data_IF_862351106797
#
_entry.id   IF_862351106797
#
_cell.length_a   1.000
_cell.length_b   1.000
_cell.length_c   1.000
_cell.angle_alpha   90.00
_cell.angle_beta   90.00
_cell.angle_gamma   90.00
#
_symmetry.space_group_name_H-M   'P 1'
#
loop_
_entity.id
_entity.type
_entity.pdbx_description
1 polymer ?
#
# COMPACT_ATOMS: atom_id res chain seq x y z
N UNK A 1 -19.92 4.78 -15.17
CA UNK A 1 -20.72 3.26 -14.76
C UNK A 1 -20.45 2.59 -13.31
N UNK A 2 -20.96 2.30 -12.32
CA UNK A 2 -20.57 1.35 -11.69
C UNK A 2 -19.87 0.18 -12.29
N UNK A 3 -19.16 -0.36 -11.84
CA UNK A 3 -18.02 -1.73 -11.68
C UNK A 3 -19.05 -2.82 -11.31
N UNK A 4 -19.76 -3.67 -11.67
CA UNK A 4 -20.69 -4.53 -10.96
C UNK A 4 -19.92 -6.26 -11.29
N UNK A 5 -20.09 -6.70 -10.11
CA UNK A 5 -19.34 -8.02 -10.25
C UNK A 5 -20.15 -9.32 -10.99
N UNK A 6 -19.35 -10.28 -11.75
CA UNK A 6 -20.01 -11.13 -12.69
C UNK A 6 -19.36 -12.16 -12.50
N UNK A 7 -19.83 -13.18 -12.85
CA UNK A 7 -19.36 -14.55 -12.54
C UNK A 7 -17.92 -15.01 -14.12
N UNK A 8 -17.99 -13.93 -14.85
CA UNK A 8 -16.41 -14.58 -15.44
C UNK A 8 -15.56 -13.79 -14.88
N UNK A 9 -15.44 -13.27 -13.85
CA UNK A 9 -14.75 -12.69 -13.13
C UNK A 9 -14.14 -13.47 -12.10
N UNK A 10 -14.58 -14.62 -12.02
CA UNK A 10 -14.99 -15.55 -10.83
C UNK A 10 -12.96 -16.16 -11.34
N UNK A 11 -12.44 -16.48 -10.24
CA UNK A 11 -11.08 -17.12 -10.68
C UNK A 11 -11.12 -18.72 -9.07
N UNK A 12 -11.06 -18.37 -8.23
CA UNK A 12 -11.28 -19.55 -7.53
C UNK A 12 -12.41 -19.80 -6.50
N UNK A 13 -13.16 -19.22 -6.75
CA UNK A 13 -14.56 -18.83 -6.04
C UNK A 13 -14.57 -18.95 -4.24
N UNK A 14 -12.59 -18.65 -3.77
CA UNK A 14 -12.50 -18.32 -2.93
C UNK A 14 -11.72 -17.22 -2.40
N UNK A 15 -10.60 -16.69 -1.95
CA UNK A 15 -10.33 -15.93 -1.29
C UNK A 15 -10.05 -14.88 -2.66
N UNK A 16 -9.41 -15.06 -3.75
CA UNK A 16 -9.18 -14.03 -4.60
C UNK A 16 -10.32 -13.46 -4.77
N UNK A 17 -12.03 -14.28 -5.14
CA UNK A 17 -12.94 -13.85 -5.55
C UNK A 17 -13.28 -12.89 -4.43
N UNK A 18 -13.22 -13.06 -2.95
CA UNK A 18 -13.98 -12.42 -1.99
C UNK A 18 -13.42 -10.83 -2.31
N UNK A 19 -12.00 -10.78 -2.50
CA UNK A 19 -11.42 -9.45 -2.97
C UNK A 19 -11.95 -8.91 -3.40
N UNK A 20 -11.95 -9.12 -4.76
CA UNK A 20 -12.29 -9.00 -5.78
C UNK A 20 -13.76 -8.19 -6.28
N UNK A 21 -14.77 -8.90 -5.01
CA UNK A 21 -15.88 -8.01 -4.49
C UNK A 21 -15.52 -6.79 -3.96
N UNK A 22 -14.93 -7.25 -3.10
CA UNK A 22 -14.22 -5.75 -2.04
C UNK A 22 -13.74 -4.77 -3.42
N UNK A 23 -13.04 -4.78 -3.77
CA UNK A 23 -12.11 -3.99 -4.61
C UNK A 23 -13.09 -3.42 -5.35
N UNK A 24 -14.38 -4.07 -5.99
CA UNK A 24 -15.26 -3.70 -7.11
C UNK A 24 -16.42 -2.94 -6.25
N UNK A 25 -16.73 -3.20 -5.39
CA UNK A 25 -17.78 -2.42 -3.97
C UNK A 25 -16.55 -1.17 -3.78
N UNK A 26 -15.96 -0.79 -3.42
CA UNK A 26 -14.68 -0.16 -2.99
C UNK A 26 -14.47 1.13 -4.02
N UNK A 27 -14.31 0.80 -5.57
CA UNK A 27 -14.32 1.07 -7.12
C UNK A 27 -15.61 1.78 -7.01
N UNK A 28 -16.90 0.98 -7.07
CA UNK A 28 -17.97 1.69 -7.19
C UNK A 28 -18.53 2.88 -6.10
N UNK A 29 -18.42 2.37 -5.00
CA UNK A 29 -18.51 3.39 -4.26
C UNK A 29 -17.78 4.67 -4.34
N UNK A 30 -16.15 4.76 -4.60
CA UNK A 30 -15.31 6.17 -5.18
C UNK A 30 -16.23 6.84 -6.19
N UNK A 31 -16.68 6.01 -7.60
CA UNK A 31 -17.55 6.08 -8.80
C UNK A 31 -18.72 6.95 -8.10
N UNK A 32 -19.68 6.49 -7.27
CA UNK A 32 -20.42 7.07 -6.78
C UNK A 32 -20.50 8.67 -6.29
N UNK A 33 -19.51 8.40 -5.34
CA UNK A 33 -19.28 9.44 -4.56
C UNK A 33 -18.44 10.99 -5.14
N UNK A 34 -17.86 10.46 -6.41
CA UNK A 34 -16.87 11.26 -6.84
C UNK A 34 -17.17 12.87 -7.25
N UNK A 35 -18.48 12.49 -7.34
CA UNK A 35 -19.12 13.59 -8.19
C UNK A 35 -20.20 14.79 -6.75
N UNK A 36 -20.29 14.26 -5.82
CA UNK A 36 -21.29 14.42 -4.93
C UNK A 36 -20.87 14.71 -3.76
N UNK A 37 -20.00 13.65 -3.27
CA UNK A 37 -19.24 13.42 -1.88
C UNK A 37 -18.26 14.71 -1.39
N UNK A 38 -17.73 15.02 -0.11
CA UNK A 38 -16.52 16.27 0.10
C UNK A 38 -15.47 15.74 0.22
N UNK A 39 -14.26 15.88 -0.01
CA UNK A 39 -12.67 15.81 0.27
C UNK A 39 -12.59 14.97 1.24
N UNK A 40 -13.09 15.10 2.28
CA UNK A 40 -12.81 14.58 3.76
C UNK A 40 -13.25 12.94 3.29
N UNK A 41 -14.44 12.63 2.65
CA UNK A 41 -15.40 11.41 2.25
C UNK A 41 -14.71 10.75 1.55
N UNK A 42 -13.89 11.33 -0.11
CA UNK A 42 -13.54 10.87 -0.43
C UNK A 42 -12.16 10.18 -0.41
N UNK A 43 -11.18 11.48 0.51
CA UNK A 43 -10.27 10.87 1.03
C UNK A 43 -10.11 9.62 1.78
N UNK A 44 -11.00 9.22 2.74
CA UNK A 44 -11.34 7.72 3.42
C UNK A 44 -11.40 6.81 2.35
N UNK A 45 -12.52 6.98 1.02
CA UNK A 45 -13.00 5.71 0.44
C UNK A 45 -11.32 5.24 -0.62
N UNK A 46 -10.70 6.68 -0.83
CA UNK A 46 -9.43 6.51 -1.21
C UNK A 46 -8.38 5.67 -0.66
N UNK A 47 -8.62 5.89 0.52
CA UNK A 47 -7.26 5.44 1.60
C UNK A 47 -7.72 3.68 1.73
N UNK A 48 -8.95 3.68 2.01
CA UNK A 48 -9.54 2.25 1.90
C UNK A 48 -9.43 1.09 0.74
N UNK A 49 -9.48 1.53 -0.49
CA UNK A 49 -8.89 1.43 -1.77
C UNK A 49 -7.21 0.98 -1.78
N UNK A 50 -6.27 2.03 -1.40
CA UNK A 50 -5.26 1.73 -1.08
C UNK A 50 -4.95 0.59 -0.53
N UNK A 51 -5.13 0.72 0.74
CA UNK A 51 -5.08 -0.52 2.27
C UNK A 51 -5.39 -1.82 1.15
N UNK A 52 -6.64 -2.18 0.78
CA UNK A 52 -7.48 -3.13 0.37
C UNK A 52 -6.28 -3.22 -0.93
N UNK A 53 -6.31 -2.85 -2.14
CA UNK A 53 -5.56 -3.31 -3.09
C UNK A 53 -3.93 -3.75 -2.89
N UNK A 54 -3.60 -3.15 -2.05
CA UNK A 54 -2.40 -3.36 -1.75
C UNK A 54 -2.16 -4.96 -0.48
N UNK A 55 -3.03 -4.96 -0.37
CA UNK A 55 -3.16 -6.11 0.83
C UNK A 55 -3.61 -7.72 -0.21
N UNK A 56 -4.39 -7.26 -1.08
CA UNK A 56 -5.24 -8.27 -1.73
C UNK A 56 -4.15 -8.48 -3.03
N UNK A 57 -2.57 -7.80 -3.63
CA UNK A 57 -2.03 -8.19 -4.75
C UNK A 57 -0.80 -8.90 -3.63
N UNK A 58 -0.73 -8.30 -2.29
CA UNK A 58 0.65 -9.30 -1.66
C UNK A 58 -0.53 -10.97 -1.02
N UNK A 59 -1.33 -11.01 -1.11
CA UNK A 59 -2.12 -12.19 -1.08
C UNK A 59 -1.83 -13.52 -2.51
N UNK A 60 -2.21 -12.28 -2.98
CA UNK A 60 -2.27 -12.99 -4.73
C UNK A 60 -0.85 -13.20 -4.95
N UNK A 61 0.08 -12.60 -5.13
CA UNK A 61 1.33 -12.56 -5.31
C UNK A 61 2.26 -14.18 -4.27
N UNK A 62 1.51 -13.95 -2.84
CA UNK A 62 2.18 -15.14 -2.57
C UNK A 62 1.94 -16.64 -2.78
N UNK A 63 0.48 -16.37 -3.09
CA UNK A 63 -0.83 -17.60 -3.60
C UNK A 63 -0.01 -17.67 -5.03
N UNK A 64 0.59 -16.96 -5.73
CA UNK A 64 1.40 -17.38 -7.19
C UNK A 64 2.76 -17.99 -6.86
N UNK A 65 3.08 -17.45 -6.00
CA UNK A 65 4.47 -18.07 -5.71
C UNK A 65 4.59 -19.62 -5.52
N UNK A 66 3.42 -19.60 -4.08
CA UNK A 66 3.38 -20.74 -3.78
C UNK A 66 2.97 -22.16 -4.22
N UNK A 67 2.25 -21.51 -6.00
CA UNK A 67 1.61 -22.53 -6.43
C UNK A 67 2.55 -23.04 -7.55
N UNK A 68 3.89 -22.03 -7.53
CA UNK A 68 4.68 -21.89 -8.87
C UNK A 68 3.95 -21.36 -10.31
N UNK A 69 3.57 -20.32 -10.09
CA UNK A 69 2.30 -19.75 -11.34
C UNK A 69 3.39 -19.33 -12.00
N UNK A 70 3.32 -19.23 -13.37
CA UNK A 70 4.35 -18.99 -14.47
C UNK A 70 4.95 -17.61 -15.10
N UNK A 71 3.57 -17.18 -14.40
CA UNK A 71 3.63 -15.41 -14.45
C UNK A 71 4.27 -14.49 -13.11
N UNK A 72 4.59 -15.31 -12.19
CA UNK A 72 3.87 -14.66 -10.64
C UNK A 72 4.97 -13.40 -10.68
N UNK A 73 6.37 -13.31 -11.41
CA UNK A 73 7.02 -12.19 -11.00
C UNK A 73 6.78 -11.31 -12.12
N UNK A 74 5.84 -11.44 -13.74
CA UNK A 74 5.38 -10.58 -14.29
C UNK A 74 4.04 -9.84 -13.50
N UNK A 75 3.35 -10.49 -12.72
CA UNK A 75 1.98 -10.12 -12.01
C UNK A 75 2.71 -9.17 -11.25
N UNK A 76 3.98 -9.49 -10.56
CA UNK A 76 4.18 -8.88 -8.98
C UNK A 76 4.81 -7.58 -9.58
N UNK A 77 4.99 -7.75 -10.75
CA UNK A 77 5.50 -6.30 -10.88
C UNK A 77 4.40 -5.28 -11.33
N UNK A 78 3.41 -5.55 -12.14
CA UNK A 78 2.15 -5.04 -12.90
C UNK A 78 0.75 -4.79 -11.52
N UNK A 79 1.93 -5.49 -10.31
CA UNK A 79 0.96 -4.89 -9.05
C UNK A 79 1.76 -3.81 -8.53
N UNK A 80 3.25 -3.85 -8.13
CA UNK A 80 3.88 -2.94 -7.79
C UNK A 80 3.34 -1.39 -8.80
N UNK A 81 3.20 -1.32 -9.90
CA UNK A 81 3.00 -0.53 -11.04
C UNK A 81 1.58 0.05 -10.49
N UNK A 82 0.78 -0.47 -10.24
CA UNK A 82 -0.29 -0.22 -9.56
C UNK A 82 -0.33 0.78 -8.67
N UNK A 83 0.05 -0.36 -7.76
CA UNK A 83 -0.16 0.58 -6.35
C UNK A 83 1.21 2.21 -6.29
N UNK A 84 1.86 2.09 -6.57
CA UNK A 84 2.80 3.19 -7.09
C UNK A 84 1.70 4.30 -7.54
N UNK A 85 1.45 4.10 -9.29
CA UNK A 85 0.65 4.53 -9.76
C UNK A 85 -0.78 5.69 -8.52
N UNK A 86 -1.63 4.29 -7.81
CA UNK A 86 -2.58 4.70 -6.64
C UNK A 86 -2.03 5.92 -5.78
N UNK A 87 -1.05 5.53 -5.31
CA UNK A 87 -0.05 6.11 -4.52
C UNK A 87 0.06 7.61 -5.06
N UNK A 88 0.47 7.96 -6.25
CA UNK A 88 1.07 9.18 -6.90
C UNK A 88 -0.42 9.27 -6.94
N UNK A 89 -1.26 9.14 -7.50
CA UNK A 89 -2.65 10.36 -7.72
C UNK A 89 -3.37 10.25 -6.12
N UNK A 90 -3.51 9.18 -5.14
CA UNK A 90 -3.66 9.57 -3.89
C UNK A 90 -2.99 10.90 -3.48
N UNK A 91 -1.54 10.92 -3.08
CA UNK A 91 -0.80 12.08 -2.93
C UNK A 91 -1.53 13.78 -3.54
N UNK A 92 -1.61 12.89 -4.98
CA UNK A 92 -1.80 14.84 -5.40
C UNK A 92 -3.31 15.01 -5.12
N UNK A 93 -4.32 13.99 -4.78
CA UNK A 93 -5.67 14.38 -4.12
C UNK A 93 -5.65 14.73 -3.02
N UNK A 94 -4.55 14.02 -2.26
CA UNK A 94 -4.55 14.91 -0.75
C UNK A 94 -4.04 16.69 -0.37
N UNK A 95 -3.16 16.86 -1.59
CA UNK A 95 -2.46 17.89 -1.91
C UNK A 95 -3.52 19.01 -2.46
N UNK A 96 -4.32 18.42 -3.68
CA UNK A 96 -5.56 19.64 -4.18
C UNK A 96 -5.67 20.50 -3.31
N UNK A 97 -5.89 21.91 -3.63
CA UNK A 97 -6.80 22.83 -2.39
C UNK A 97 -8.09 23.33 -3.19
N UNK A 98 -8.16 23.23 -3.92
CA UNK A 98 -9.38 24.18 -5.32
C UNK A 98 -9.85 22.75 -5.47
N UNK A 99 -11.28 22.78 -5.85
CA UNK A 99 -12.25 22.22 -6.18
C UNK A 99 -12.35 21.04 -7.33
N UNK A 100 -11.72 22.47 -8.44
CA UNK A 100 -11.53 22.05 -9.47
C UNK A 100 -10.50 21.00 -9.91
N UNK A 101 -8.93 21.09 -8.72
CA UNK A 101 -7.90 20.17 -9.01
C UNK A 101 -8.59 18.83 -8.26
N UNK A 102 -9.23 18.66 -7.19
CA UNK A 102 -9.93 17.39 -6.14
C UNK A 102 -10.69 17.14 -7.50
N UNK A 103 -11.63 17.71 -8.45
CA UNK A 103 -12.57 17.25 -9.18
C UNK A 103 -11.75 16.53 -10.45
N UNK A 104 -10.14 17.06 -11.05
CA UNK A 104 -9.58 17.13 -12.12
C UNK A 104 -8.99 15.38 -11.58
N UNK A 105 -8.39 15.75 -10.29
CA UNK A 105 -7.52 14.07 -9.91
C UNK A 105 -8.56 12.89 -9.38
N UNK A 106 -9.38 13.51 -8.83
CA UNK A 106 -10.76 12.35 -8.71
C UNK A 106 -11.10 11.58 -10.22
N UNK A 107 -11.35 12.46 -11.35
CA UNK A 107 -11.23 11.96 -12.58
C UNK A 107 -10.22 11.10 -13.14
N UNK A 108 -9.55 11.52 -12.79
CA UNK A 108 -7.82 10.37 -13.45
C UNK A 108 -7.90 9.09 -12.38
N UNK A 109 -8.24 9.33 -10.69
CA UNK A 109 -8.03 8.02 -10.26
C UNK A 109 -9.28 6.78 -10.85
N UNK A 110 -10.63 7.85 -10.94
CA UNK A 110 -11.47 7.00 -11.58
C UNK A 110 -11.41 6.37 -12.90
N UNK A 111 -10.19 6.86 -13.81
CA UNK A 111 -9.95 6.33 -14.94
C UNK A 111 -9.26 5.31 -14.95
N UNK A 112 -8.00 5.61 -13.49
CA UNK A 112 -7.31 4.29 -13.42
C UNK A 112 -8.13 3.17 -12.80
N UNK A 113 -9.01 2.72 -12.49
CA UNK A 113 -9.78 2.31 -11.16
C UNK A 113 -10.06 1.49 -12.47
N UNK A 114 -11.03 1.93 -13.61
CA UNK A 114 -11.35 0.97 -14.19
C UNK A 114 -10.66 0.85 -15.26
N UNK A 115 -9.35 1.33 -15.57
CA UNK A 115 -9.02 0.69 -17.08
C UNK A 115 -7.96 -0.18 -15.73
N UNK A 116 -7.68 -0.19 -15.08
CA UNK A 116 -6.98 -1.32 -14.38
C UNK A 116 -7.62 -2.81 -13.42
N UNK A 117 -8.48 -2.13 -12.55
CA UNK A 117 -8.83 -3.13 -12.07
C UNK A 117 -9.33 -4.57 -12.67
N UNK A 118 -10.33 -3.61 -13.85
CA UNK A 118 -11.40 -4.37 -14.90
C UNK A 118 -9.93 -5.09 -15.79
N UNK A 119 -8.99 -4.48 -16.24
CA UNK A 119 -8.87 -5.24 -17.33
C UNK A 119 -7.04 -6.24 -16.71
N UNK A 120 -6.92 -6.01 -15.31
CA UNK A 120 -6.36 -6.87 -14.83
C UNK A 120 -7.35 -7.97 -14.66
N UNK A 121 -7.90 -7.72 -13.92
CA UNK A 121 -8.94 -9.14 -13.45
C UNK A 121 -8.72 -10.15 -14.50
N UNK A 122 -9.49 -9.32 -15.57
CA UNK A 122 -9.63 -10.44 -17.09
C UNK A 122 -8.42 -10.96 -18.08
N UNK A 123 -7.25 -10.09 -18.04
CA UNK A 123 -6.72 -10.59 -18.56
C UNK A 123 -5.07 -11.18 -17.95
N UNK A 124 -4.76 -10.76 -16.51
CA UNK A 124 -4.13 -11.56 -15.77
C UNK A 124 -4.01 -12.80 -15.05
N UNK A 125 -5.48 -11.97 -14.40
CA UNK A 125 -5.75 -13.41 -12.85
C UNK A 125 -6.46 -14.42 -13.81
N UNK A 126 -6.88 -14.08 -14.65
CA UNK A 126 -8.01 -15.43 -15.31
C UNK A 126 -7.04 -16.17 -15.81
N UNK A 127 -5.41 -16.05 -15.48
CA UNK A 127 -4.77 -17.53 -16.28
C UNK A 127 -4.62 -18.10 -14.75
N UNK A 128 -5.21 -18.12 -13.69
CA UNK A 128 -4.51 -18.56 -12.45
C UNK A 128 -6.20 -19.28 -12.04
N UNK A 129 -7.18 -19.49 -13.12
CA UNK A 129 -8.18 -19.91 -12.84
C UNK A 129 -7.44 -21.50 -13.33
N UNK A 130 -6.64 -21.82 -13.79
CA UNK A 130 -5.91 -23.18 -14.10
C UNK A 130 -5.49 -23.69 -12.89
N UNK A 131 -4.86 -23.26 -12.37
CA UNK A 131 -4.84 -23.63 -10.80
C UNK A 131 -5.42 -23.43 -9.56
N UNK A 132 -6.77 -23.51 -9.71
CA UNK A 132 -7.88 -23.27 -8.73
C UNK A 132 -7.77 -24.26 -7.90
N UNK A 133 -7.68 -25.30 -7.86
CA UNK A 133 -7.51 -26.41 -6.70
C UNK A 133 -6.38 -26.20 -5.72
N UNK A 134 -5.01 -25.82 -6.47
CA UNK A 134 -4.11 -25.52 -5.66
C UNK A 134 -4.09 -24.19 -5.25
N UNK A 135 -4.33 -23.21 -5.26
CA UNK A 135 -5.01 -21.91 -4.93
C UNK A 135 -5.71 -22.28 -3.18
N UNK A 136 -6.53 -23.02 -3.99
CA UNK A 136 -7.75 -23.66 -2.75
C UNK A 136 -7.09 -24.27 -1.41
N UNK A 137 -6.37 -24.88 -1.77
CA UNK A 137 -5.29 -25.72 -0.92
C UNK A 137 -4.79 -24.82 -0.17
N UNK A 138 -3.84 -23.67 -0.99
CA UNK A 138 -2.78 -23.04 -0.13
C UNK A 138 -3.86 -21.57 0.68
N UNK A 139 -4.81 -21.39 -0.27
CA UNK A 139 -5.58 -20.45 1.01
C UNK A 139 -5.98 -21.17 2.33
N UNK A 140 -6.43 -22.27 2.39
CA UNK A 140 -6.62 -22.85 3.92
C UNK A 140 -6.43 -22.03 4.99
N UNK A 141 -4.61 -22.06 4.87
CA UNK A 141 -3.47 -21.18 5.33
C UNK A 141 -3.78 -19.55 5.82
N UNK A 142 -4.32 -18.63 4.99
CA UNK A 142 -4.57 -17.63 4.83
C UNK A 142 -5.96 -17.16 5.56
N UNK A 143 -6.04 -16.12 6.41
CA UNK A 143 -7.08 -15.46 6.98
C UNK A 143 -7.52 -14.46 5.75
N UNK A 144 -9.20 -14.61 6.08
CA UNK A 144 -9.87 -13.35 5.04
C UNK A 144 -9.39 -12.14 5.72
N UNK A 145 -8.96 -11.27 4.28
CA UNK A 145 -8.91 -10.15 5.29
C UNK A 145 -10.19 -9.49 5.46
N UNK A 146 -10.54 -9.19 6.45
CA UNK A 146 -11.85 -8.45 7.46
C UNK A 146 -11.71 -7.02 6.30
N UNK A 147 -13.00 -7.24 5.85
CA UNK A 147 -13.32 -6.43 4.86
C UNK A 147 -13.37 -4.60 5.34
N UNK A 148 -12.71 -3.45 5.08
CA UNK A 148 -12.04 -2.23 5.90
C UNK A 148 -13.02 -2.36 7.34
N UNK A 149 -11.69 -2.51 8.34
CA UNK A 149 -11.88 -2.78 9.61
C UNK A 149 -12.28 -1.41 10.41
N UNK A 150 -13.92 -1.63 10.76
CA UNK A 150 -14.25 -0.26 11.17
C UNK A 150 -14.13 -0.31 13.01
N UNK A 151 -13.02 -0.35 13.31
CA UNK A 151 -12.47 0.29 14.53
C UNK A 151 -10.96 0.08 15.23
N UNK A 152 -10.56 1.13 14.73
CA UNK A 152 -9.69 1.40 16.28
C UNK A 152 -9.04 0.61 17.26
N UNK A 153 -8.82 -0.53 16.51
CA UNK A 153 -7.30 -1.71 17.23
C UNK A 153 -6.00 -0.85 16.87
N UNK A 154 -5.03 -0.82 16.99
CA UNK A 154 -3.59 -0.20 17.23
C UNK A 154 -2.71 -0.92 15.92
N UNK A 155 -3.27 -0.68 15.44
CA UNK A 155 -2.74 -1.00 13.98
C UNK A 155 -1.02 -0.80 14.06
N UNK A 156 -0.49 -2.39 13.70
CA UNK A 156 0.80 -2.28 13.11
C UNK A 156 1.07 -2.67 11.71
N UNK A 157 1.99 -2.23 11.01
CA UNK A 157 1.92 -2.05 9.54
C UNK A 157 2.42 -3.63 9.00
N UNK A 158 1.56 -3.95 8.46
CA UNK A 158 1.45 -5.46 8.00
C UNK A 158 2.60 -6.08 7.19
N UNK A 159 2.71 -7.09 6.38
CA UNK A 159 3.56 -7.65 5.42
C UNK A 159 2.99 -7.06 3.97
N UNK A 160 2.19 -6.68 3.77
CA UNK A 160 1.25 -5.62 2.73
C UNK A 160 2.15 -4.87 2.39
N UNK A 161 2.56 -4.03 3.80
CA UNK A 161 3.56 -2.80 3.23
C UNK A 161 4.67 -2.97 2.82
N UNK A 162 5.44 -4.27 3.72
CA UNK A 162 6.65 -5.03 3.10
C UNK A 162 6.78 -5.01 1.47
N UNK A 163 5.73 -5.52 1.26
CA UNK A 163 5.35 -6.03 -0.02
C UNK A 163 5.71 -5.36 -0.95
N UNK A 164 5.20 -3.71 -1.05
CA UNK A 164 5.58 -2.64 -1.69
C UNK A 164 6.22 -1.39 -1.99
N UNK A 165 7.32 -1.95 -0.92
CA UNK A 165 8.31 -1.33 -0.06
C UNK A 165 9.62 -2.39 -1.30
N UNK A 166 9.26 -3.57 -1.89
CA UNK A 166 10.46 -4.31 -2.20
C UNK A 166 11.05 -3.35 -3.59
N UNK A 167 12.17 -2.96 -3.55
CA UNK A 167 12.63 -2.34 -4.96
C UNK A 167 13.39 -3.45 -5.43
N UNK A 168 14.91 -3.72 -4.44
CA UNK A 168 15.85 -4.67 -4.78
C UNK A 168 15.94 -5.75 -4.64
N UNK A 169 15.15 -6.64 -3.58
CA UNK A 169 14.99 -8.17 -3.04
C UNK A 169 16.61 -7.45 -2.35
N UNK A 170 17.37 -7.18 -1.89
CA UNK A 170 18.40 -6.73 -1.04
C UNK A 170 18.70 -5.87 -0.01
N UNK A 171 19.51 -4.89 -0.04
CA UNK A 171 19.83 -4.31 0.95
C UNK A 171 18.55 -2.90 1.53
N UNK A 172 18.25 -3.13 0.24
CA UNK A 172 17.45 -1.33 0.84
C UNK A 172 15.73 -2.07 1.12
N UNK A 173 15.37 -3.11 0.62
CA UNK A 173 14.28 -4.40 1.37
C UNK A 173 14.30 -4.34 2.77
N UNK A 174 15.43 -4.83 3.12
CA UNK A 174 16.02 -5.41 4.34
C UNK A 174 15.87 -3.63 5.09
N UNK A 175 16.56 -2.87 4.71
CA UNK A 175 16.53 -2.04 5.42
C UNK A 175 14.61 -1.11 5.54
N UNK A 176 14.23 -0.97 4.50
CA UNK A 176 12.49 -1.29 4.92
C UNK A 176 11.90 -1.84 5.89
N UNK A 177 12.12 -4.06 5.75
CA UNK A 177 11.34 -4.28 6.76
C UNK A 177 11.89 -3.88 8.55
N UNK A 178 13.05 -3.61 8.36
CA UNK A 178 13.59 -2.99 9.81
C UNK A 178 12.70 -1.26 10.10
N UNK A 179 13.08 -0.68 9.18
CA UNK A 179 12.35 0.62 9.72
C UNK A 179 10.66 0.57 9.58
N UNK A 180 10.38 -0.71 9.42
CA UNK A 180 8.47 -1.08 9.87
C UNK A 180 8.52 -1.73 11.29
N UNK A 181 9.85 -2.66 11.29
CA UNK A 181 9.70 -3.06 12.42
C UNK A 181 9.63 -2.00 13.64
N UNK A 182 10.83 -0.63 13.84
CA UNK A 182 10.73 0.32 14.30
C UNK A 182 9.37 1.07 14.56
N UNK A 183 8.88 1.19 13.11
CA UNK A 183 7.62 1.59 13.14
C UNK A 183 5.99 1.35 13.95
N UNK A 184 6.43 -0.33 13.90
CA UNK A 184 5.23 -1.22 14.87
C UNK A 184 5.41 -1.23 16.32
N UNK A 185 7.15 -1.29 16.54
CA UNK A 185 7.46 -1.15 17.84
C UNK A 185 7.10 0.31 18.58
N UNK A 186 6.99 1.35 17.63
CA UNK A 186 6.78 2.84 17.99
C UNK A 186 5.18 2.69 18.45
N UNK A 187 4.12 2.38 17.19
CA UNK A 187 2.53 2.14 17.52
C UNK A 187 2.25 1.79 18.40
N UNK A 188 2.93 0.59 18.73
CA UNK A 188 3.28 -0.39 19.94
C UNK A 188 2.83 -0.02 21.38
N UNK A 189 3.90 0.95 21.78
CA UNK A 189 4.46 1.39 22.46
C UNK A 189 3.22 3.28 22.20
N UNK A 190 2.66 3.56 21.44
CA UNK A 190 1.61 4.20 22.30
C UNK A 190 -0.01 3.44 22.37
N UNK A 191 0.24 2.55 22.54
CA UNK A 191 -0.97 1.46 23.37
C UNK A 191 -0.56 1.67 24.98
N UNK A 192 -1.79 2.22 26.02
CA UNK A 192 -1.96 2.61 26.70
C UNK A 192 -0.92 1.96 28.09
N UNK A 193 -0.19 1.13 27.64
CA UNK A 193 0.56 0.19 28.81
C UNK A 193 2.15 0.40 28.97
N UNK A 194 2.87 1.45 27.88
CA UNK A 194 4.50 1.85 27.74
C UNK A 194 4.67 3.75 27.98
N UNK A 195 5.49 3.71 28.50
CA UNK A 195 5.73 5.15 29.23
C UNK A 195 6.60 5.69 28.28
N UNK A 196 6.64 6.63 28.71
CA UNK A 196 7.28 8.11 27.33
C UNK A 196 8.49 7.67 27.12
N UNK A 197 9.45 6.79 28.43
CA UNK A 197 10.69 6.25 27.79
C UNK A 197 11.15 5.34 26.88
N UNK A 198 10.06 5.05 26.84
CA UNK A 198 10.09 3.48 25.80
C UNK A 198 9.68 4.27 24.32
N UNK A 199 9.14 5.40 24.29
CA UNK A 199 8.55 6.03 23.04
C UNK A 199 9.96 6.51 22.46
N UNK A 200 10.61 7.08 23.74
CA UNK A 200 11.79 8.14 23.13
C UNK A 200 12.81 7.27 22.40
N UNK A 201 12.83 5.78 23.65
CA UNK A 201 13.89 4.84 23.02
C UNK A 201 13.53 4.46 21.56
N UNK A 202 12.56 4.30 21.04
CA UNK A 202 12.27 3.54 19.87
C UNK A 202 12.24 4.80 19.00
N UNK A 203 11.96 5.89 19.09
CA UNK A 203 11.71 7.46 18.57
C UNK A 203 13.85 7.42 18.17
N UNK A 204 14.08 7.27 19.11
CA UNK A 204 15.89 7.03 18.68
C UNK A 204 16.59 6.21 17.65
N UNK A 205 15.83 5.23 17.93
CA UNK A 205 16.54 4.33 17.20
C UNK A 205 15.88 4.36 15.58
N UNK A 206 14.70 4.72 15.67
CA UNK A 206 14.20 5.03 14.54
C UNK A 206 14.88 6.16 13.23
N UNK A 207 15.19 7.26 14.80
CA UNK A 207 15.93 8.36 13.93
C UNK A 207 16.84 7.99 12.96
N UNK A 208 17.66 7.37 13.84
CA UNK A 208 18.98 6.89 14.07
C UNK A 208 19.22 5.96 12.57
N UNK A 209 18.27 5.21 12.20
CA UNK A 209 18.66 3.90 11.24
C UNK A 209 17.77 4.56 10.05
N UNK A 210 17.04 5.57 10.01
CA UNK A 210 16.04 6.46 9.00
C UNK A 210 17.43 6.91 8.44
N UNK A 211 18.17 7.64 8.94
CA UNK A 211 19.24 8.99 8.76
C UNK A 211 20.32 7.70 8.21
N UNK A 212 20.63 6.17 8.02
CA UNK A 212 21.53 5.38 7.84
C UNK A 212 21.27 5.39 6.79
N UNK A 213 19.90 4.50 6.62
CA UNK A 213 19.06 4.52 5.40
C UNK A 213 19.28 5.14 4.36
N UNK A 214 18.93 6.34 4.40
CA UNK A 214 18.71 7.29 3.41
C UNK A 214 19.84 7.83 2.86
N UNK A 215 21.50 7.80 3.82
CA UNK A 215 22.44 8.09 3.35
C UNK A 215 22.87 6.42 2.61
N UNK A 216 22.36 5.40 2.40
CA UNK A 216 22.84 4.59 1.86
C UNK A 216 22.07 4.23 0.09
N UNK A 217 20.43 4.75 0.03
CA UNK A 217 19.98 5.10 -0.84
C UNK A 217 20.47 6.08 -1.91
N UNK A 218 20.78 7.19 -1.44
CA UNK A 218 21.28 8.67 -1.80
C UNK A 218 22.82 8.21 -2.36
N UNK A 219 23.54 7.21 -1.21
CA UNK A 219 24.58 6.90 -2.19
C UNK A 219 24.48 6.23 -3.81
N UNK A 220 23.72 4.90 -3.29
CA UNK A 220 23.01 4.19 -4.31
C UNK A 220 22.64 5.06 -6.02
N UNK A 221 21.45 5.86 -5.65
CA UNK A 221 20.99 6.84 -6.59
C UNK A 221 22.04 8.19 -7.21
N UNK A 222 23.04 8.51 -6.44
CA UNK A 222 24.29 8.83 -6.64
C UNK A 222 25.01 7.99 -7.75
N UNK A 223 25.47 7.13 -7.64
CA UNK A 223 26.08 6.02 -8.03
C UNK A 223 25.10 5.92 -9.88
N UNK A 224 24.10 5.92 -9.77
CA UNK A 224 23.66 5.18 -11.20
C UNK A 224 23.33 6.81 -11.76
N UNK A 225 23.53 7.96 -11.11
CA UNK A 225 22.96 9.21 -12.00
C UNK A 225 21.82 9.67 -11.99
N UNK A 226 20.59 9.03 -10.76
CA UNK A 226 19.56 8.84 -10.71
C UNK A 226 18.67 10.23 -10.44
N UNK A 227 18.32 11.12 -11.80
CA UNK A 227 17.85 12.20 -12.07
C UNK A 227 17.03 13.07 -11.10
N UNK A 228 16.37 12.07 -10.37
CA UNK A 228 15.36 13.21 -9.36
C UNK A 228 15.88 13.07 -7.81
N UNK A 229 17.57 12.55 -8.10
CA UNK A 229 18.37 12.40 -6.77
C UNK A 229 18.28 13.99 -5.56
N UNK A 230 18.87 14.99 -6.31
CA UNK A 230 18.08 16.15 -5.37
C UNK A 230 16.93 16.77 -4.35
N UNK A 231 15.64 15.91 -5.29
CA UNK A 231 14.47 16.05 -5.01
C UNK A 231 14.44 15.55 -3.63
N UNK A 232 14.68 14.09 -4.69
CA UNK A 232 14.26 13.18 -3.32
C UNK A 232 15.41 13.26 -1.83
N UNK A 233 16.43 13.88 -2.05
CA UNK A 233 17.45 14.41 -0.25
C UNK A 233 16.83 15.34 0.11
N UNK A 234 16.05 15.91 -0.69
CA UNK A 234 15.34 17.41 0.14
C UNK A 234 14.60 16.68 0.75
N UNK A 235 13.47 15.64 0.41
CA UNK A 235 12.16 15.16 0.69
C UNK A 235 12.72 14.22 2.36
N UNK A 236 13.88 13.82 1.94
CA UNK A 236 14.99 12.62 3.16
C UNK A 236 15.03 13.89 4.57
N UNK A 237 15.65 14.95 4.09
CA UNK A 237 15.74 16.07 5.33
C UNK A 237 14.78 16.60 5.49
N UNK A 238 13.57 16.94 5.16
CA UNK A 238 12.56 17.25 6.16
C UNK A 238 11.71 16.12 6.69
N UNK A 239 11.43 15.04 6.32
CA UNK A 239 11.61 13.84 7.24
C UNK A 239 12.23 13.33 8.34
N UNK A 240 13.54 13.72 7.93
CA UNK A 240 14.57 13.53 9.42
C UNK A 240 14.30 14.76 10.31
N UNK A 241 13.93 16.04 9.59
CA UNK A 241 13.76 17.34 10.36
C UNK A 241 11.91 17.43 11.45
N UNK A 242 11.61 16.45 10.79
CA UNK A 242 10.45 16.56 11.26
C UNK A 242 9.81 14.94 12.52
N UNK A 243 11.09 13.96 12.51
CA UNK A 243 10.99 13.09 13.35
C UNK A 243 12.09 13.77 14.68
N UNK A 244 12.72 14.90 14.43
CA UNK A 244 13.27 15.25 15.65
C UNK A 244 12.49 16.45 16.29
N UNK A 245 11.70 17.10 15.44
CA UNK A 245 10.70 18.05 15.89
C UNK A 245 9.53 17.12 16.43
N UNK A 246 9.46 15.75 16.63
CA UNK A 246 8.45 14.77 17.80
C UNK A 246 9.15 14.31 18.80
N UNK A 247 10.44 13.95 18.38
CA UNK A 247 11.35 13.79 19.59
C UNK A 247 11.29 14.65 20.34
N UNK A 248 11.75 16.15 20.25
CA UNK A 248 11.63 16.89 21.13
C UNK A 248 10.65 17.61 22.15
N UNK A 249 9.40 16.81 21.36
CA UNK A 249 7.89 17.13 22.08
C UNK A 249 7.75 15.50 23.33
N UNK A 250 8.21 14.69 22.85
CA UNK A 250 7.89 13.79 23.57
C UNK A 250 8.85 13.94 24.92
N UNK A 251 9.94 14.28 24.85
CA UNK A 251 11.25 14.82 26.06
C UNK A 251 10.90 16.08 26.88
N UNK A 252 9.48 16.38 26.61
CA UNK A 252 9.03 17.77 27.71
C UNK A 252 7.97 17.12 28.18
#
# INVERSE_FOLDING_TARGET
>A
MAIEWNDRLAIDKGIIDQDHRVLIDLCSTFIRLKESAGKAELARVIADLEHYARSHFWRESELQRRIGFCYAEQQTDEHRQLVASLGEVAVRFFHAKEAEAVRAVSNELGKLLHSWLIDHILKSDIHMVAYRTEIAAMAKDMTPMDGADKGAAVRTIGSDVLYNLSIDNGVIDDDHHHLIELINDFILGTSEAVGHAYLDATLIKLQAYTQSHFSREEDLQAAVGFPFAVAHKQAHQSLIASLGGFQAQLSR
#
